data_IF_653456175331
#
_entry.id   IF_653456175331
#
_cell.length_a   1.000
_cell.length_b   1.000
_cell.length_c   1.000
_cell.angle_alpha   90.00
_cell.angle_beta   90.00
_cell.angle_gamma   90.00
#
_symmetry.space_group_name_H-M   'P 1'
#
loop_
_entity.id
_entity.type
_entity.pdbx_description
1 polymer ?
#
# COMPACT_ATOMS: atom_id res chain seq x y z
N UNK A 1 -8.92 -1.54 -24.01
CA UNK A 1 -8.10 0.08 -23.85
C UNK A 1 -7.79 -0.33 -22.52
N UNK A 2 -7.11 -0.91 -21.51
CA UNK A 2 -7.04 0.11 -20.23
C UNK A 2 -6.34 1.17 -20.07
N UNK A 3 -7.34 2.36 -19.38
CA UNK A 3 -6.69 3.86 -19.70
C UNK A 3 -5.10 4.02 -18.99
N UNK A 4 -4.54 3.46 -18.83
CA UNK A 4 -2.91 3.51 -18.40
C UNK A 4 -2.07 3.15 -19.11
N UNK A 5 -1.80 3.20 -20.42
CA UNK A 5 -0.49 2.84 -21.44
C UNK A 5 0.58 3.87 -20.95
N UNK A 6 -0.02 5.07 -20.60
CA UNK A 6 1.12 6.24 -20.64
C UNK A 6 1.80 6.51 -19.06
N UNK A 7 1.23 5.31 -18.18
CA UNK A 7 1.65 5.23 -16.83
C UNK A 7 3.50 5.43 -17.15
N UNK A 8 4.25 6.28 -16.04
CA UNK A 8 5.86 6.08 -16.27
C UNK A 8 6.04 4.51 -15.73
N UNK A 9 7.18 4.15 -16.16
CA UNK A 9 7.67 3.00 -15.50
C UNK A 9 8.46 3.47 -13.96
N UNK A 10 8.56 2.99 -13.30
CA UNK A 10 9.58 3.36 -11.78
C UNK A 10 8.43 2.74 -10.57
N UNK A 11 9.18 3.92 -9.46
CA UNK A 11 8.50 3.45 -8.14
C UNK A 11 7.38 4.83 -7.87
N UNK A 12 6.36 3.93 -7.51
CA UNK A 12 5.16 5.15 -6.92
C UNK A 12 4.64 5.00 -5.67
N UNK A 13 4.39 5.51 -4.82
CA UNK A 13 3.27 5.29 -3.27
C UNK A 13 1.88 5.94 -3.48
N UNK A 14 0.88 5.31 -2.19
CA UNK A 14 -0.48 5.62 -2.52
C UNK A 14 -0.83 3.97 -1.46
N UNK A 15 -2.30 3.85 -1.59
CA UNK A 15 -2.66 3.51 -0.39
C UNK A 15 -3.20 1.65 -1.03
N UNK A 16 -3.53 0.57 -0.47
CA UNK A 16 -3.72 -0.52 -0.84
C UNK A 16 -4.99 -0.52 0.08
N UNK A 17 -5.88 -1.49 -0.74
CA UNK A 17 -6.97 -1.98 0.02
C UNK A 17 -7.14 -3.61 0.00
N UNK A 18 -7.49 -4.17 0.88
CA UNK A 18 -7.37 -5.56 0.65
C UNK A 18 -8.39 -6.15 1.11
N UNK A 19 -9.18 -7.05 0.50
CA UNK A 19 -10.16 -8.05 0.98
C UNK A 19 -10.25 -8.73 1.84
N UNK A 20 -11.66 -8.92 2.45
CA UNK A 20 -11.57 -9.47 4.03
C UNK A 20 -11.10 -10.74 3.76
N UNK A 21 -9.75 -11.15 4.39
CA UNK A 21 -9.03 -12.06 4.49
C UNK A 21 -8.30 -12.74 5.96
N UNK A 22 -7.77 -13.79 6.45
CA UNK A 22 -7.32 -13.76 7.39
C UNK A 22 -6.40 -12.94 7.87
N UNK A 23 -5.43 -12.34 6.88
CA UNK A 23 -4.27 -11.60 6.66
C UNK A 23 -4.66 -10.10 7.75
N UNK A 24 -5.67 -9.69 7.14
CA UNK A 24 -6.22 -8.76 7.42
C UNK A 24 -7.37 -8.45 8.78
N UNK A 25 -7.98 -9.77 8.67
CA UNK A 25 -8.69 -9.79 10.61
C UNK A 25 -7.07 -10.11 11.25
N UNK A 26 -6.10 -11.00 11.36
CA UNK A 26 -5.39 -10.64 12.45
C UNK A 26 -4.70 -9.55 12.94
N UNK A 27 -3.96 -8.54 11.91
CA UNK A 27 -3.10 -7.67 11.53
C UNK A 27 -4.12 -6.14 11.10
N UNK A 28 -5.67 -5.72 11.43
CA UNK A 28 -6.19 -4.47 11.35
C UNK A 28 -5.18 -2.76 11.95
N UNK A 29 -5.00 -2.43 10.32
CA UNK A 29 -4.83 -1.48 10.46
C UNK A 29 -4.45 -0.71 11.44
N UNK A 30 -3.25 -0.14 12.33
CA UNK A 30 -3.34 0.60 13.32
C UNK A 30 -2.75 -0.55 14.62
N UNK A 31 -2.70 -1.69 14.42
CA UNK A 31 -2.04 -2.89 14.88
C UNK A 31 -0.10 -2.47 15.45
N UNK A 32 -0.28 -2.66 16.25
CA UNK A 32 1.66 -2.68 16.29
C UNK A 32 2.02 -3.73 15.20
N UNK A 33 2.70 -3.05 14.02
CA UNK A 33 3.15 -3.70 13.16
C UNK A 33 4.76 -4.26 13.85
N UNK A 34 5.56 -5.00 13.21
CA UNK A 34 6.86 -5.38 13.55
C UNK A 34 7.67 -4.77 12.42
N UNK A 35 6.41 -4.32 11.82
CA UNK A 35 7.20 -3.20 10.42
C UNK A 35 8.57 -2.49 10.25
N UNK A 36 9.73 -2.99 10.08
CA UNK A 36 10.79 -1.88 10.55
C UNK A 36 11.71 -1.50 9.46
N UNK A 37 11.12 -1.07 8.36
CA UNK A 37 11.71 -0.79 7.26
C UNK A 37 11.48 0.77 6.80
N UNK A 38 10.78 1.52 7.81
CA UNK A 38 10.26 2.68 7.77
C UNK A 38 10.30 3.30 9.26
N UNK A 39 11.69 5.08 9.18
CA UNK A 39 11.99 5.02 10.32
C UNK A 39 10.84 5.43 11.24
N UNK A 40 10.87 5.56 12.52
CA UNK A 40 10.22 4.98 13.72
C UNK A 40 9.23 6.52 13.68
N UNK A 41 9.74 7.98 13.43
CA UNK A 41 8.99 9.24 13.72
C UNK A 41 7.99 9.16 12.37
N UNK A 42 8.44 8.54 11.40
CA UNK A 42 7.59 8.57 10.18
C UNK A 42 6.64 7.84 10.42
N UNK A 43 6.90 6.40 10.85
CA UNK A 43 5.59 5.35 11.31
C UNK A 43 4.96 6.05 12.23
N UNK A 44 5.14 6.64 13.33
CA UNK A 44 4.47 7.84 14.29
C UNK A 44 3.49 8.57 13.92
N UNK A 45 4.21 9.52 12.73
CA UNK A 45 3.84 10.63 12.23
C UNK A 45 2.51 10.09 11.23
N UNK A 46 2.83 9.01 9.94
CA UNK A 46 1.82 8.84 9.61
C UNK A 46 0.89 7.96 10.57
N UNK A 47 0.91 7.39 10.95
CA UNK A 47 -0.12 6.03 12.45
C UNK A 47 -0.65 7.52 12.91
N UNK A 48 -0.36 9.01 13.36
CA UNK A 48 -1.00 9.35 13.83
C UNK A 48 -2.05 10.49 13.41
N UNK A 49 -1.74 10.36 12.11
CA UNK A 49 -2.76 11.26 10.98
C UNK A 49 -3.54 10.15 10.19
N UNK A 50 -3.16 9.11 9.92
CA UNK A 50 -4.14 8.04 8.94
C UNK A 50 -4.98 7.45 9.92
N UNK A 51 -4.39 6.86 11.09
CA UNK A 51 -5.64 6.14 11.89
C UNK A 51 -6.01 7.01 13.11
N UNK A 52 -6.00 7.85 13.24
CA UNK A 52 -6.27 8.67 14.48
C UNK A 52 -5.09 8.74 15.82
N UNK A 53 -4.38 10.29 16.78
CA UNK A 53 -4.06 9.78 17.99
C UNK A 53 -5.31 9.14 18.90
N UNK A 54 -4.68 8.91 19.93
CA UNK A 54 -5.79 8.20 21.09
C UNK A 54 -6.72 8.90 21.51
N UNK A 55 -7.93 9.36 20.87
CA UNK A 55 -8.72 9.92 21.93
C UNK A 55 -9.98 8.86 21.89
N UNK A 56 -10.15 8.59 23.25
CA UNK A 56 -10.44 7.75 24.00
C UNK A 56 -11.86 7.20 23.76
N UNK A 57 -12.80 7.58 23.50
CA UNK A 57 -14.14 7.35 23.59
C UNK A 57 -15.58 6.98 22.38
N UNK A 58 -14.78 7.19 21.54
CA UNK A 58 -15.24 6.55 19.78
C UNK A 58 -14.85 6.14 19.29
N UNK A 59 -13.88 5.16 19.65
CA UNK A 59 -12.78 4.23 19.22
C UNK A 59 -13.13 2.86 18.91
N UNK A 60 -14.38 2.04 19.89
CA UNK A 60 -14.41 0.87 19.61
C UNK A 60 -15.37 0.22 18.52
N UNK A 61 -16.44 1.19 18.32
CA UNK A 61 -17.33 0.62 17.65
C UNK A 61 -17.00 0.81 15.71
N UNK A 62 -15.84 2.28 15.81
CA UNK A 62 -15.59 2.11 14.21
C UNK A 62 -14.16 1.56 13.90
N UNK A 63 -13.52 0.63 15.20
CA UNK A 63 -12.67 -0.02 14.71
C UNK A 63 -12.57 -1.58 14.33
N UNK A 64 -13.70 -2.21 14.80
CA UNK A 64 -14.82 -3.55 14.83
C UNK A 64 -15.03 -3.17 13.37
N UNK A 65 -16.16 -2.17 13.03
CA UNK A 65 -16.94 -2.54 12.02
C UNK A 65 -15.72 -2.57 10.37
N UNK A 66 -15.06 -2.17 10.31
CA UNK A 66 -14.16 -1.20 9.42
C UNK A 66 -13.49 -2.58 8.98
N UNK A 67 -13.10 -3.53 9.48
CA UNK A 67 -11.90 -4.54 9.75
C UNK A 67 -12.74 -6.22 9.25
N UNK A 68 -13.62 -6.76 9.78
CA UNK A 68 -14.02 -7.66 9.97
C UNK A 68 -14.74 -8.05 8.18
N UNK A 69 -15.79 -6.88 8.22
CA UNK A 69 -16.69 -7.49 6.68
C UNK A 69 -16.24 -6.92 5.79
N UNK A 70 -15.46 -5.53 5.76
CA UNK A 70 -15.12 -4.93 4.41
C UNK A 70 -13.62 -4.40 3.91
N UNK A 71 -12.42 -5.23 4.81
CA UNK A 71 -11.17 -5.56 4.10
C UNK A 71 -10.34 -4.37 4.82
N UNK A 72 -9.50 -4.08 4.71
CA UNK A 72 -8.37 -2.97 5.33
C UNK A 72 -7.59 -2.26 4.18
N UNK A 73 -7.33 -1.10 4.82
CA UNK A 73 -6.74 -0.08 3.78
C UNK A 73 -4.76 0.45 4.61
N UNK A 74 -4.03 -0.37 3.94
CA UNK A 74 -2.53 0.46 4.08
C UNK A 74 -1.97 1.16 3.46
N UNK A 75 -0.81 1.93 4.12
CA UNK A 75 0.07 2.65 3.03
C UNK A 75 0.67 1.60 2.12
N UNK A 76 1.61 2.18 0.72
CA UNK A 76 2.10 0.89 0.05
C UNK A 76 3.18 1.72 -0.78
N UNK A 77 4.06 1.13 -1.33
CA UNK A 77 4.94 1.51 -2.58
C UNK A 77 4.31 0.29 -3.35
N UNK A 78 5.19 1.17 -4.75
CA UNK A 78 4.63 -0.03 -5.56
C UNK A 78 5.65 0.81 -6.96
N UNK A 79 6.15 -0.43 -7.42
CA UNK A 79 6.59 -0.47 -8.84
C UNK A 79 6.24 -1.12 -9.66
N UNK A 80 5.94 -0.44 -10.76
CA UNK A 80 5.52 -0.50 -12.49
C UNK A 80 6.74 -0.79 -13.25
N UNK A 81 6.51 -2.06 -14.08
CA UNK A 81 8.03 -2.39 -14.96
C UNK A 81 7.61 -3.11 -15.93
N UNK A 82 8.60 -3.72 -17.07
CA UNK A 82 8.50 -4.01 -17.95
C UNK A 82 8.97 -5.48 -17.53
N UNK A 83 8.20 -6.83 -18.35
CA UNK A 83 8.83 -8.35 -18.26
C UNK A 83 9.64 -8.42 -19.11
N UNK A 84 10.83 -8.38 -18.94
CA UNK A 84 11.85 -8.67 -19.67
C UNK A 84 11.76 -9.93 -20.24
N UNK A 85 10.98 -11.35 -19.94
CA UNK A 85 10.50 -12.54 -20.70
C UNK A 85 9.16 -12.86 -21.52
N UNK A 86 8.90 -11.90 -21.44
CA UNK A 86 7.60 -11.44 -22.58
C UNK A 86 7.66 -10.25 -23.42
N UNK A 87 8.78 -10.11 -24.32
CA UNK A 87 9.18 -9.40 -25.37
C UNK A 87 8.40 -8.30 -24.78
N UNK A 88 8.43 -7.99 -23.82
CA UNK A 88 8.15 -6.49 -23.63
C UNK A 88 6.80 -6.18 -24.00
N UNK A 89 6.10 -7.04 -23.95
CA UNK A 89 4.16 -6.48 -24.30
C UNK A 89 3.52 -6.75 -23.16
N UNK A 90 3.95 -6.83 -21.78
CA UNK A 90 3.48 -7.01 -20.45
C UNK A 90 3.87 -6.06 -19.70
N UNK A 91 2.96 -4.91 -18.84
CA UNK A 91 3.64 -4.29 -17.69
C UNK A 91 3.71 -5.17 -16.26
N UNK A 92 4.44 -5.60 -15.59
CA UNK A 92 4.76 -6.16 -14.20
C UNK A 92 3.91 -4.77 -13.39
N UNK A 93 3.39 -4.81 -12.32
CA UNK A 93 2.98 -4.44 -11.01
C UNK A 93 3.29 -4.86 -9.63
N UNK A 94 4.14 -4.49 -9.06
CA UNK A 94 4.26 -5.38 -7.74
C UNK A 94 4.02 -3.94 -6.43
N UNK A 95 2.87 -4.63 -5.77
CA UNK A 95 3.10 -3.52 -4.86
C UNK A 95 3.35 -4.27 -3.23
N UNK A 96 4.30 -3.68 -2.67
CA UNK A 96 5.12 -3.79 -1.43
C UNK A 96 3.89 -2.67 -0.45
N UNK A 97 3.12 -3.55 0.34
CA UNK A 97 2.25 -3.26 1.38
C UNK A 97 3.22 -3.20 2.56
N UNK A 98 3.13 -1.40 2.97
CA UNK A 98 4.11 -1.21 4.39
C UNK A 98 3.52 -1.80 5.54
N UNK A 99 3.50 -2.66 5.59
CA UNK A 99 2.43 -3.12 6.99
C UNK A 99 3.31 -4.95 6.97
N UNK A 100 3.09 -5.37 8.21
CA UNK A 100 3.81 -6.83 8.28
C UNK A 100 3.24 -7.86 8.77
N UNK A 101 2.44 -8.67 7.69
CA UNK A 101 1.60 -9.53 7.86
C UNK A 101 2.06 -10.70 9.04
N UNK A 102 1.62 -11.62 9.24
CA UNK A 102 2.20 -13.25 9.71
C UNK A 102 1.26 -13.83 9.15
N UNK A 103 0.58 -13.72 7.70
CA UNK A 103 0.23 -14.72 7.00
C UNK A 103 -0.13 -14.26 5.77
N UNK A 104 0.24 -14.73 4.45
CA UNK A 104 0.43 -14.42 3.14
C UNK A 104 -1.95 -14.37 2.60
N UNK A 105 -2.02 -13.67 1.78
CA UNK A 105 -3.30 -13.15 1.40
C UNK A 105 -3.29 -13.04 -0.22
N UNK A 106 -2.72 -14.67 -0.58
CA UNK A 106 -2.70 -15.07 -1.81
C UNK A 106 -4.32 -15.42 -2.44
N UNK A 107 -4.78 -14.68 -3.25
CA UNK A 107 -5.81 -15.13 -3.89
C UNK A 107 -7.19 -14.07 -3.23
N UNK A 108 -6.58 -13.29 -2.35
CA UNK A 108 -7.34 -11.73 -2.10
C UNK A 108 -7.83 -10.74 -2.69
N UNK A 109 -8.56 -10.16 -3.06
CA UNK A 109 -8.83 -8.64 -4.21
C UNK A 109 -7.32 -7.95 -3.52
N UNK A 110 -6.87 -7.08 -4.25
CA UNK A 110 -6.48 -6.23 -3.91
C UNK A 110 -6.78 -5.07 -4.62
N UNK A 111 -7.10 -3.40 -4.16
CA UNK A 111 -7.68 -2.05 -4.74
C UNK A 111 -6.54 -1.17 -4.56
N UNK A 112 -6.19 -0.44 -5.80
CA UNK A 112 -4.90 -0.14 -5.25
C UNK A 112 -5.52 1.62 -5.75
N UNK A 113 -4.80 2.47 -4.92
CA UNK A 113 -5.09 4.09 -5.44
C UNK A 113 -3.77 4.76 -5.11
N UNK A 114 -3.09 4.99 -6.15
CA UNK A 114 -1.57 5.74 -6.66
C UNK A 114 -1.94 7.23 -6.98
N UNK A 115 -0.81 7.60 -5.65
CA UNK A 115 -0.91 9.15 -5.45
C UNK A 115 0.33 9.58 -5.57
N UNK A 116 1.20 9.62 -6.14
CA UNK A 116 2.51 10.33 -6.83
C UNK A 116 3.77 9.10 -6.87
N UNK A 117 4.50 9.86 -7.82
CA UNK A 117 5.83 8.95 -8.37
C UNK A 117 6.94 9.22 -7.76
N UNK A 118 7.72 8.81 -7.15
CA UNK A 118 8.84 8.50 -6.39
C UNK A 118 9.99 8.47 -7.29
N UNK A 119 10.54 8.23 -8.26
CA UNK A 119 11.80 7.64 -8.96
C UNK A 119 11.33 6.61 -10.52
N UNK A 120 12.07 6.96 -10.77
CA UNK A 120 12.01 5.67 -12.22
C UNK A 120 12.81 4.46 -11.66
N UNK A 121 12.74 3.77 -12.41
CA UNK A 121 13.70 2.51 -12.52
C UNK A 121 14.98 2.51 -12.63
N UNK A 122 15.78 1.84 -11.73
CA UNK A 122 17.15 2.05 -11.26
C UNK A 122 17.99 0.63 -11.81
N UNK A 123 19.11 0.64 -12.53
CA UNK A 123 19.71 -0.61 -12.79
C UNK A 123 20.54 -0.72 -11.57
N UNK A 124 20.72 -2.00 -10.67
CA UNK A 124 21.74 -1.83 -9.58
C UNK A 124 22.69 -3.03 -9.84
N UNK A 125 23.80 -2.60 -9.23
CA UNK A 125 25.14 -2.98 -9.69
C UNK A 125 25.68 -4.18 -8.59
N UNK A 126 24.11 -3.86 -7.27
CA UNK A 126 24.50 -4.76 -5.85
C UNK A 126 23.32 -4.87 -5.44
N UNK A 127 23.08 -5.84 -4.41
CA UNK A 127 21.53 -6.13 -3.92
C UNK A 127 21.53 -5.07 -2.66
N UNK A 128 22.58 -4.59 -1.89
CA UNK A 128 22.64 -3.72 -0.42
C UNK A 128 22.24 -2.07 -1.49
N UNK A 129 22.92 -2.00 -3.01
CA UNK A 129 22.38 -0.68 -3.29
C UNK A 129 20.16 -0.29 -3.41
N UNK A 130 19.97 -2.13 -3.73
CA UNK A 130 18.56 -2.17 -3.97
C UNK A 130 17.79 -2.04 -2.81
N UNK A 131 18.12 -2.85 -1.83
CA UNK A 131 17.66 -2.66 -0.47
C UNK A 131 17.57 -1.02 0.12
N UNK A 132 18.51 -0.38 -0.08
CA UNK A 132 18.97 1.08 0.27
C UNK A 132 17.75 1.75 -0.22
N UNK A 133 18.02 1.55 -1.56
CA UNK A 133 16.75 2.52 -2.14
C UNK A 133 15.32 2.16 -1.75
N UNK A 134 15.09 0.83 -1.82
CA UNK A 134 13.67 0.45 -1.40
C UNK A 134 13.89 1.07 0.42
N UNK A 135 14.25 0.94 1.00
CA UNK A 135 14.03 1.48 2.53
C UNK A 135 13.88 3.17 1.77
N UNK A 136 14.51 3.49 1.58
CA UNK A 136 14.15 5.01 0.96
C UNK A 136 12.89 5.84 0.30
N UNK A 137 12.54 4.51 -0.65
CA UNK A 137 11.06 4.75 -1.12
C UNK A 137 10.45 4.28 -0.32
N UNK A 138 10.17 3.74 1.05
CA UNK A 138 9.66 3.70 2.10
C UNK A 138 9.00 4.97 2.91
N UNK A 139 10.53 5.50 3.13
CA UNK A 139 10.35 6.80 3.97
C UNK A 139 9.82 7.79 3.50
N UNK A 140 10.15 8.06 2.03
CA UNK A 140 9.47 8.86 1.05
C UNK A 140 8.16 8.81 0.73
N UNK A 141 7.47 7.45 0.84
CA UNK A 141 6.22 6.65 0.89
C UNK A 141 5.01 7.58 2.20
N UNK A 142 5.84 7.05 3.28
CA UNK A 142 5.60 7.19 4.19
C UNK A 142 5.46 8.85 5.27
N UNK A 143 6.36 9.85 4.39
CA UNK A 143 6.48 11.06 4.84
C UNK A 143 5.11 11.74 4.13
N UNK A 144 5.20 10.99 2.57
CA UNK A 144 4.25 11.52 1.95
C UNK A 144 2.81 11.42 2.25
N UNK A 145 2.26 10.28 2.56
CA UNK A 145 1.01 9.81 2.89
C UNK A 145 0.99 10.59 4.19
N UNK A 146 1.94 10.73 4.80
CA UNK A 146 1.11 11.39 6.06
C UNK A 146 0.87 12.96 6.46
N UNK A 147 0.89 13.63 4.64
CA UNK A 147 0.17 15.31 4.69
C UNK A 147 -0.93 14.82 4.20
N UNK A 148 -1.71 15.60 4.86
CA UNK A 148 -3.31 15.56 5.35
C UNK A 148 -3.85 15.32 4.11
N UNK A 149 -3.52 16.05 2.83
CA UNK A 149 -4.36 15.55 1.61
C UNK A 149 -4.26 14.06 1.01
N UNK A 150 -3.15 13.83 1.19
CA UNK A 150 -2.75 11.98 1.04
C UNK A 150 -3.09 11.29 2.12
N UNK A 151 -3.53 11.38 3.29
CA UNK A 151 -3.89 10.58 4.27
C UNK A 151 -5.51 10.82 4.06
N UNK A 152 -6.26 11.31 3.97
CA UNK A 152 -7.84 11.01 3.44
C UNK A 152 -7.87 10.44 2.31
N UNK A 153 -7.19 10.39 1.61
CA UNK A 153 -7.33 9.40 0.19
C UNK A 153 -7.14 8.22 0.84
N UNK A 154 -6.98 7.55 1.77
CA UNK A 154 -7.27 6.49 2.62
C UNK A 154 -8.44 5.88 2.34
N UNK A 155 -9.38 7.09 2.64
CA UNK A 155 -11.01 6.67 3.13
C UNK A 155 -11.70 7.04 1.71
N UNK A 156 -11.25 6.73 0.90
CA UNK A 156 -11.46 6.31 -0.84
C UNK A 156 -12.95 4.79 -0.69
N UNK A 157 -13.53 5.33 -0.87
CA UNK A 157 -14.50 4.33 -0.66
C UNK A 157 -14.23 3.34 -2.18
N UNK A 158 -13.45 3.29 -2.81
CA UNK A 158 -12.89 2.30 -4.37
C UNK A 158 -12.04 1.22 -3.37
N UNK A 159 -10.87 2.06 -2.17
CA UNK A 159 -10.15 0.71 -1.72
C UNK A 159 -10.87 -0.03 -0.62
N UNK A 160 -12.02 -0.20 -0.73
CA UNK A 160 -12.81 -1.16 0.05
C UNK A 160 -14.19 -2.18 -1.19
N UNK A 161 -14.09 -1.46 -2.14
CA UNK A 161 -15.05 -1.74 -3.24
C UNK A 161 -14.72 -3.06 -3.91
N UNK A 162 -14.65 -3.95 -3.71
CA UNK A 162 -14.33 -5.65 -4.25
C UNK A 162 -15.59 -6.30 -4.66
N UNK A 163 -16.37 -5.65 -4.79
CA UNK A 163 -17.86 -6.62 -5.55
C UNK A 163 -17.73 -6.76 -7.20
N UNK A 164 -18.24 -7.81 -7.24
CA UNK A 164 -18.38 -8.23 -8.96
C UNK A 164 -16.78 -7.70 -9.78
N UNK A 165 -15.35 -7.56 -8.93
CA UNK A 165 -14.32 -7.18 -9.23
C UNK A 165 -13.59 -8.83 -10.08
N UNK A 166 -13.82 -9.72 -10.33
CA UNK A 166 -13.36 -11.17 -10.27
C UNK A 166 -12.30 -10.58 -11.18
N UNK A 167 -12.24 -10.24 -12.34
CA UNK A 167 -11.27 -9.84 -13.07
C UNK A 167 -10.02 -9.14 -12.78
N UNK A 168 -8.48 -9.38 -12.78
CA UNK A 168 -7.45 -9.12 -12.54
C UNK A 168 -7.75 -7.88 -13.80
N UNK A 169 -7.51 -6.85 -13.38
CA UNK A 169 -7.27 -5.16 -13.88
C UNK A 169 -6.08 -5.97 -15.49
N UNK A 170 -6.50 -5.53 -16.27
CA UNK A 170 -5.80 -6.08 -17.36
C UNK A 170 -4.86 -4.50 -18.09
#
# INVERSE_FOLDING_TARGET
>A
MCGYDDIESGVYYGWAGIAPCTATHQHPPGSQSKYKLMASHIASALGKVAFGGSDKEDSEERKETLTSEKGAVYPMVMSIGWNPYYKNEVRSVEVHVMHQFETDFYGSHMNVNILGFIRPEYDYVSKEKLIEDIKTDIDVAGRSLARKPYAKMRDDPYLLDFKGKEQVAC
#
